data_IF_363802385476
#
_entry.id   IF_363802385476
#
_cell.length_a   1.000
_cell.length_b   1.000
_cell.length_c   1.000
_cell.angle_alpha   90.00
_cell.angle_beta   90.00
_cell.angle_gamma   90.00
#
_symmetry.space_group_name_H-M   'P 1'
#
loop_
_entity.id
_entity.type
_entity.pdbx_description
1 polymer ?
#
# COMPACT_ATOMS: atom_id res chain seq x y z
N UNK A 1 -5.79 -30.20 -11.40
CA UNK A 1 -5.87 -29.87 -10.01
C UNK A 1 -5.67 -29.02 -10.04
N UNK A 2 -4.53 -27.94 -11.12
CA UNK A 2 -3.62 -26.43 -10.82
C UNK A 2 -4.54 -25.59 -10.34
N UNK A 3 -5.41 -25.48 -11.15
CA UNK A 3 -6.47 -24.30 -11.69
C UNK A 3 -7.57 -24.25 -9.94
N UNK A 4 -7.92 -25.62 -9.59
CA UNK A 4 -8.56 -26.02 -8.70
C UNK A 4 -8.12 -24.90 -7.14
N UNK A 5 -6.08 -25.62 -7.31
CA UNK A 5 -5.68 -25.31 -6.22
C UNK A 5 -5.53 -23.45 -6.27
N UNK A 6 -5.57 -22.95 -7.26
CA UNK A 6 -5.54 -21.41 -7.69
C UNK A 6 -6.74 -20.76 -7.24
N UNK A 7 -8.03 -21.12 -7.45
CA UNK A 7 -9.27 -20.42 -7.43
C UNK A 7 -9.05 -20.86 -5.69
N UNK A 8 -9.18 -21.88 -4.89
CA UNK A 8 -8.99 -22.09 -4.00
C UNK A 8 -8.35 -21.03 -2.85
N UNK A 9 -6.70 -20.86 -3.15
CA UNK A 9 -5.89 -20.07 -2.66
C UNK A 9 -6.61 -18.62 -2.87
N UNK A 10 -6.76 -18.38 -4.01
CA UNK A 10 -7.67 -16.87 -4.25
C UNK A 10 -8.76 -16.66 -3.47
N UNK A 11 -10.25 -17.62 -3.18
CA UNK A 11 -11.14 -17.35 -2.44
C UNK A 11 -10.64 -17.59 -1.21
N UNK A 12 -9.55 -18.01 -0.47
CA UNK A 12 -9.26 -18.16 0.63
C UNK A 12 -8.64 -16.71 0.96
N UNK A 13 -7.65 -16.47 0.31
CA UNK A 13 -6.73 -15.40 0.04
C UNK A 13 -8.01 -13.85 0.35
N UNK A 14 -8.80 -13.59 -0.38
CA UNK A 14 -10.20 -13.32 -0.49
C UNK A 14 -10.66 -12.95 0.97
N UNK A 15 -11.04 -14.13 1.41
CA UNK A 15 -11.29 -14.22 2.70
C UNK A 15 -10.98 -13.39 4.13
N UNK A 16 -9.34 -13.71 3.51
CA UNK A 16 -8.45 -13.10 4.57
C UNK A 16 -8.30 -11.74 4.54
N UNK A 17 -8.61 -10.58 3.01
CA UNK A 17 -8.73 -9.44 3.15
C UNK A 17 -10.42 -8.95 3.66
N UNK A 18 -10.83 -9.66 3.59
CA UNK A 18 -12.22 -9.64 4.18
C UNK A 18 -11.84 -9.27 5.39
N UNK A 19 -11.59 -10.74 6.39
CA UNK A 19 -10.71 -10.70 8.07
C UNK A 19 -10.29 -9.51 8.36
N UNK A 20 -9.05 -9.14 7.25
CA UNK A 20 -8.47 -7.74 7.81
C UNK A 20 -9.37 -6.44 7.88
N UNK A 21 -10.03 -6.19 7.24
CA UNK A 21 -11.11 -4.95 7.19
C UNK A 21 -11.83 -5.28 7.76
N UNK A 22 -12.68 -6.41 8.49
CA UNK A 22 -13.24 -7.01 10.16
C UNK A 22 -12.27 -6.59 11.32
N UNK A 23 -10.95 -6.60 11.19
CA UNK A 23 -10.19 -6.25 12.00
C UNK A 23 -9.97 -4.65 12.32
N UNK A 24 -9.81 -4.43 11.37
CA UNK A 24 -9.86 -2.48 11.16
C UNK A 24 -11.04 -2.06 11.63
N UNK A 25 -12.47 -2.51 11.26
CA UNK A 25 -13.51 -2.01 12.02
C UNK A 25 -13.83 -2.63 13.26
N UNK A 26 -13.30 -3.71 13.93
CA UNK A 26 -13.01 -3.72 15.35
C UNK A 26 -12.25 -2.64 16.22
N UNK A 27 -11.10 -2.26 15.83
CA UNK A 27 -9.93 -1.56 15.91
C UNK A 27 -10.95 -0.16 16.01
N UNK A 28 -11.80 0.59 15.86
CA UNK A 28 -13.26 1.65 15.81
C UNK A 28 -14.12 1.18 17.02
N UNK A 29 -14.73 -0.06 17.08
CA UNK A 29 -15.46 -0.62 17.60
C UNK A 29 -14.78 -0.89 19.41
N UNK A 30 -13.51 -1.70 19.35
CA UNK A 30 -13.92 -1.55 20.62
C UNK A 30 -13.24 -0.43 21.60
N UNK A 31 -12.58 0.54 21.05
CA UNK A 31 -12.28 2.03 22.21
C UNK A 31 -13.59 2.65 21.86
N UNK A 32 -14.74 2.49 21.31
CA UNK A 32 -15.83 3.40 20.70
C UNK A 32 -17.19 2.39 21.87
N UNK A 33 -17.02 1.08 22.01
CA UNK A 33 -17.24 0.13 23.56
C UNK A 33 -17.10 0.68 24.97
N UNK A 34 -15.21 0.78 24.87
CA UNK A 34 -14.52 1.09 26.11
C UNK A 34 -15.04 2.27 26.59
N UNK A 35 -15.28 3.48 25.94
CA UNK A 35 -15.50 4.95 25.86
C UNK A 35 -17.19 5.34 26.29
N UNK A 36 -17.81 3.73 25.69
CA UNK A 36 -19.67 4.27 26.64
C UNK A 36 -20.38 4.85 25.11
N UNK A 37 -19.60 4.49 23.96
CA UNK A 37 -20.35 5.13 22.19
C UNK A 37 -21.24 3.65 22.36
N UNK A 38 -22.58 4.64 21.53
CA UNK A 38 -23.49 3.31 21.46
C UNK A 38 -23.15 2.96 20.11
N UNK A 39 -23.22 1.75 19.55
CA UNK A 39 -22.52 1.24 18.36
C UNK A 39 -23.80 0.03 18.09
N UNK A 40 -24.49 0.77 16.86
CA UNK A 40 -25.89 -0.02 16.84
C UNK A 40 -25.50 -1.49 15.60
N UNK A 41 -24.77 -1.03 14.62
CA UNK A 41 -24.48 -1.94 14.01
C UNK A 41 -22.75 -2.43 13.59
N UNK A 42 -22.26 -4.08 13.46
CA UNK A 42 -21.47 -3.74 12.83
C UNK A 42 -21.07 -5.29 11.86
N UNK A 43 -21.39 -4.68 10.55
CA UNK A 43 -21.36 -5.55 9.51
C UNK A 43 -20.09 -6.20 8.45
N UNK A 44 -19.84 -7.55 8.17
CA UNK A 44 -19.04 -7.47 6.57
C UNK A 44 -20.14 -7.03 5.41
N UNK A 45 -19.45 -6.25 4.82
CA UNK A 45 -19.99 -6.20 3.17
C UNK A 45 -21.16 -4.94 3.51
N UNK A 46 -21.79 -5.03 2.47
CA UNK A 46 -22.81 -3.91 1.97
C UNK A 46 -23.69 -4.65 1.57
N UNK A 47 -24.99 -3.45 1.05
CA UNK A 47 -26.21 -4.21 1.16
C UNK A 47 -27.22 -4.80 1.55
N UNK A 48 -28.38 -5.92 1.14
CA UNK A 48 -29.11 -6.45 1.67
C UNK A 48 -28.66 -7.33 2.78
N UNK A 49 -28.76 -7.70 4.14
CA UNK A 49 -28.51 -8.58 5.10
C UNK A 49 -28.75 -9.84 4.76
N UNK A 50 -27.59 -10.75 4.86
CA UNK A 50 -27.59 -12.32 4.38
C UNK A 50 -28.25 -12.76 5.65
N UNK A 51 -27.55 -12.23 6.70
CA UNK A 51 -27.80 -13.29 7.71
C UNK A 51 -27.11 -11.92 8.68
N UNK A 52 -27.79 -11.81 10.50
CA UNK A 52 -27.94 -11.14 11.44
C UNK A 52 -28.11 -11.23 12.73
N UNK A 53 -27.35 -11.00 13.65
CA UNK A 53 -27.99 -11.42 15.45
C UNK A 53 -27.59 -10.32 16.41
N UNK A 54 -28.39 -9.83 17.32
CA UNK A 54 -28.35 -8.54 18.29
C UNK A 54 -28.36 -9.11 19.34
N UNK A 55 -27.12 -9.30 19.88
CA UNK A 55 -26.69 -9.55 21.02
C UNK A 55 -26.41 -8.41 22.24
N UNK A 56 -27.92 -7.48 22.33
CA UNK A 56 -28.12 -6.28 23.07
C UNK A 56 -28.36 -5.08 22.16
N UNK A 57 -27.49 -4.45 21.76
CA UNK A 57 -27.82 -3.15 21.30
C UNK A 57 -27.37 -2.86 19.93
N UNK A 58 -26.06 -4.15 19.93
CA UNK A 58 -25.29 -3.96 18.54
C UNK A 58 -25.92 -5.02 17.93
N UNK A 59 -26.31 -4.86 16.22
CA UNK A 59 -26.41 -6.37 15.29
C UNK A 59 -25.55 -6.39 14.57
N UNK A 60 -24.77 -7.54 15.10
CA UNK A 60 -23.67 -7.91 13.89
C UNK A 60 -24.45 -8.96 12.74
N UNK A 61 -23.83 -8.91 11.32
CA UNK A 61 -23.88 -9.63 10.32
C UNK A 61 -23.06 -9.27 9.30
N UNK A 62 -23.64 -10.13 8.51
CA UNK A 62 -22.88 -10.49 6.72
C UNK A 62 -23.78 -9.81 5.95
N UNK A 63 -23.47 -8.88 5.18
CA UNK A 63 -24.61 -8.39 3.48
C UNK A 63 -23.87 -9.26 2.51
N UNK A 64 -24.73 -9.23 1.63
CA UNK A 64 -24.61 -9.75 0.08
C UNK A 64 -23.40 -9.16 -0.69
N UNK A 65 -23.22 -8.04 -0.47
CA UNK A 65 -21.54 -7.23 -1.52
C UNK A 65 -20.25 -7.55 -0.23
N UNK A 66 -19.05 -8.30 -0.19
CA UNK A 66 -18.52 -8.47 0.50
C UNK A 66 -17.22 -7.74 0.48
N UNK A 67 -17.44 -6.64 0.11
CA UNK A 67 -16.53 -5.38 -0.65
C UNK A 67 -16.08 -4.36 0.81
N UNK A 68 -15.50 -5.07 1.92
CA UNK A 68 -15.46 -4.03 2.60
C UNK A 68 -16.49 -4.43 4.36
N UNK A 69 -16.34 -3.31 5.24
CA UNK A 69 -17.07 -3.49 6.12
C UNK A 69 -17.61 -1.89 6.93
N UNK A 70 -18.50 -1.67 7.76
CA UNK A 70 -18.60 -0.96 8.84
C UNK A 70 -19.54 -1.01 10.09
N UNK A 71 -18.74 0.03 10.97
CA UNK A 71 -19.64 0.00 12.69
C UNK A 71 -20.22 1.06 12.37
N UNK A 72 -21.46 1.28 12.47
CA UNK A 72 -22.25 2.17 13.15
C UNK A 72 -22.26 2.93 14.09
N UNK A 73 -21.36 4.13 14.22
CA UNK A 73 -21.31 4.49 15.97
C UNK A 73 -22.40 6.08 15.96
N UNK A 74 -23.25 6.14 16.96
CA UNK A 74 -24.12 7.07 16.93
C UNK A 74 -23.82 8.42 17.12
N UNK A 75 -24.26 9.48 16.48
CA UNK A 75 -24.07 10.87 16.94
C UNK A 75 -22.94 11.37 16.06
N UNK A 76 -21.95 10.28 14.84
CA UNK A 76 -20.84 11.22 14.09
C UNK A 76 -21.16 12.93 14.08
N UNK A 77 -22.22 12.79 13.94
CA UNK A 77 -22.27 14.51 13.33
C UNK A 77 -23.18 14.81 14.60
N UNK A 78 -22.80 16.40 15.13
CA UNK A 78 -22.87 17.23 16.12
C UNK A 78 -25.03 17.47 15.90
N UNK A 79 -25.42 17.02 16.84
CA UNK A 79 -26.76 17.01 16.74
C UNK A 79 -27.49 19.01 16.50
N UNK A 80 -26.73 19.47 17.60
CA UNK A 80 -27.11 21.23 17.66
C UNK A 80 -25.71 21.80 17.18
N UNK A 81 -26.19 22.19 15.93
CA UNK A 81 -25.68 23.27 15.13
C UNK A 81 -26.42 24.55 14.90
N UNK A 82 -26.57 25.72 14.91
CA UNK A 82 -27.10 27.21 14.65
C UNK A 82 -26.38 27.57 13.52
N UNK A 83 -26.59 27.54 12.74
CA UNK A 83 -25.99 28.15 11.47
C UNK A 83 -26.83 29.74 11.16
N UNK A 84 -25.92 30.47 11.16
CA UNK A 84 -26.54 32.24 11.15
C UNK A 84 -27.16 32.02 9.81
N UNK A 85 -27.04 31.67 8.45
CA UNK A 85 -27.22 31.46 7.44
C UNK A 85 -27.26 29.94 6.84
N UNK A 86 -28.91 29.97 6.58
CA UNK A 86 -29.56 28.78 5.27
C UNK A 86 -28.89 29.06 3.89
N UNK A 87 -28.19 27.73 3.75
CA UNK A 87 -27.87 27.60 2.60
C UNK A 87 -28.06 26.47 1.57
N UNK A 88 -27.74 26.07 0.57
CA UNK A 88 -28.10 24.48 0.47
C UNK A 88 -27.17 23.72 1.24
N UNK A 89 -25.94 23.67 1.34
CA UNK A 89 -24.64 23.19 2.10
C UNK A 89 -25.12 22.63 4.05
N UNK A 90 -26.07 23.81 4.05
CA UNK A 90 -26.29 23.77 5.39
C UNK A 90 -27.69 23.04 5.56
N UNK A 91 -28.78 23.09 4.46
CA UNK A 91 -29.73 22.16 4.54
C UNK A 91 -29.49 20.70 4.10
N UNK A 92 -28.95 20.93 3.43
CA UNK A 92 -28.39 18.93 2.96
C UNK A 92 -27.53 18.60 4.22
N UNK A 93 -26.67 19.42 5.05
CA UNK A 93 -26.19 18.76 6.48
C UNK A 93 -27.24 18.72 7.43
N UNK A 94 -28.06 19.58 7.63
CA UNK A 94 -29.14 19.09 8.65
C UNK A 94 -30.52 17.89 8.16
N UNK A 95 -30.29 17.70 6.82
CA UNK A 95 -31.41 16.86 6.29
C UNK A 95 -30.28 15.35 6.93
N UNK A 96 -28.80 15.54 6.51
CA UNK A 96 -28.56 14.19 7.28
C UNK A 96 -28.04 13.95 8.55
N UNK A 97 -28.52 15.02 9.12
CA UNK A 97 -28.24 15.02 11.18
C UNK A 97 -29.84 14.44 11.13
N UNK A 98 -30.87 14.75 10.97
CA UNK A 98 -32.02 14.77 10.45
C UNK A 98 -32.37 12.55 10.97
N UNK A 99 -31.67 12.60 9.78
CA UNK A 99 -31.67 11.08 9.30
C UNK A 99 -30.39 9.97 9.93
N UNK A 100 -29.90 10.57 11.04
CA UNK A 100 -28.69 9.97 12.23
C UNK A 100 -29.43 9.94 13.52
N UNK A 101 -30.17 11.08 13.39
CA UNK A 101 -31.15 11.33 14.68
C UNK A 101 -32.19 9.82 14.92
N UNK A 102 -32.77 9.65 13.64
CA UNK A 102 -33.50 8.77 13.75
C UNK A 102 -33.44 7.61 14.29
N UNK A 103 -33.64 7.09 15.81
CA UNK A 103 -33.78 6.17 16.48
C UNK A 103 -32.47 6.58 17.47
N UNK A 104 -32.12 7.77 18.01
CA UNK A 104 -31.69 8.36 19.09
C UNK A 104 -32.80 8.13 20.07
N UNK A 105 -32.80 8.02 21.30
CA UNK A 105 -33.68 7.99 22.64
C UNK A 105 -32.90 8.82 23.26
N UNK A 106 -33.91 9.75 24.42
CA UNK A 106 -33.22 9.92 25.87
C UNK A 106 -32.08 9.77 26.70
N UNK A 107 -32.18 8.33 26.74
CA UNK A 107 -31.37 7.34 27.49
C UNK A 107 -30.13 7.57 26.69
N UNK A 108 -29.96 8.05 25.39
CA UNK A 108 -28.56 7.68 24.95
C UNK A 108 -27.68 9.27 24.71
N UNK A 109 -28.11 10.06 25.44
CA UNK A 109 -27.85 11.26 25.90
C UNK A 109 -26.28 11.14 26.58
N UNK A 110 -25.05 11.78 26.02
CA UNK A 110 -23.87 11.20 26.85
C UNK A 110 -23.18 10.01 25.71
N UNK A 111 -23.94 9.46 25.03
CA UNK A 111 -23.56 8.23 24.29
C UNK A 111 -23.21 8.18 23.12
N UNK A 112 -23.19 9.55 22.57
CA UNK A 112 -23.02 10.06 20.99
C UNK A 112 -21.52 9.94 21.10
N UNK A 113 -21.42 9.56 19.88
CA UNK A 113 -20.17 10.19 19.13
C UNK A 113 -19.38 11.03 19.60
N UNK A 114 -19.98 12.44 18.95
CA UNK A 114 -19.75 13.86 19.51
C UNK A 114 -19.97 14.38 20.94
N UNK A 115 -20.42 13.78 21.66
CA UNK A 115 -20.75 13.77 23.22
C UNK A 115 -19.06 13.53 23.83
N UNK A 116 -18.65 13.12 23.45
CA UNK A 116 -17.03 12.55 23.58
C UNK A 116 -15.96 13.59 23.74
N UNK A 117 -15.04 13.60 25.01
CA UNK A 117 -13.80 14.77 24.53
C UNK A 117 -13.17 13.87 23.13
N UNK A 118 -12.72 15.16 22.74
CA UNK A 118 -11.64 15.22 21.20
C UNK A 118 -10.84 13.63 21.40
N UNK A 119 -9.89 13.73 22.60
CA UNK A 119 -8.74 12.74 22.47
C UNK A 119 -9.66 11.40 22.76
N UNK A 120 -10.88 11.23 22.73
CA UNK A 120 -11.57 9.64 23.06
C UNK A 120 -11.86 9.70 21.26
N UNK A 121 -12.35 10.55 20.49
CA UNK A 121 -13.01 10.38 19.47
C UNK A 121 -11.73 10.00 18.41
N UNK A 122 -10.75 10.93 18.83
CA UNK A 122 -8.93 10.34 18.16
C UNK A 122 -8.52 8.84 18.48
N UNK A 123 -8.81 8.66 19.63
CA UNK A 123 -8.86 6.95 19.63
C UNK A 123 -9.49 6.35 19.34
N UNK A 124 -10.84 6.55 19.18
CA UNK A 124 -11.50 5.82 18.25
C UNK A 124 -11.32 5.76 16.94
N UNK A 125 -11.07 6.83 16.01
CA UNK A 125 -11.20 6.64 14.75
C UNK A 125 -9.70 6.63 14.19
N UNK A 126 -8.56 6.10 15.41
CA UNK A 126 -7.48 5.73 15.21
C UNK A 126 -7.25 4.63 15.03
N UNK A 127 -8.30 3.86 15.60
CA UNK A 127 -8.26 2.18 16.26
C UNK A 127 -8.09 1.42 15.08
N UNK A 128 -8.58 2.10 13.76
CA UNK A 128 -8.35 0.94 12.43
C UNK A 128 -7.67 1.27 11.93
N UNK A 129 -7.28 2.38 11.70
CA UNK A 129 -6.01 2.55 11.00
C UNK A 129 -4.66 1.99 11.99
N UNK A 130 -4.58 2.13 12.94
CA UNK A 130 -3.39 1.40 13.74
C UNK A 130 -3.50 0.16 13.94
N UNK A 131 -4.98 -0.72 14.27
CA UNK A 131 -5.11 -1.70 13.57
C UNK A 131 -4.65 -2.67 12.24
N UNK A 132 -4.63 -1.77 10.63
CA UNK A 132 -4.09 -2.00 9.41
C UNK A 132 -2.47 -1.82 9.74
N UNK A 133 -2.05 -1.08 10.25
CA UNK A 133 -0.21 -0.84 10.96
C UNK A 133 0.08 -1.70 10.99
N UNK A 134 -0.75 -1.99 12.52
CA UNK A 134 -0.40 -3.36 13.15
C UNK A 134 -0.18 -4.92 12.14
N UNK A 135 -1.10 -4.99 11.29
CA UNK A 135 -1.65 -6.29 10.85
C UNK A 135 -0.09 -5.92 9.80
N UNK A 136 -0.01 -4.68 9.26
CA UNK A 136 1.06 -4.90 7.61
C UNK A 136 2.62 -5.23 8.39
N UNK A 137 2.74 -4.71 9.74
CA UNK A 137 4.00 -4.64 10.40
C UNK A 137 3.96 -6.50 10.84
N UNK A 138 3.55 -6.93 11.94
CA UNK A 138 3.01 -8.66 11.55
C UNK A 138 3.03 -9.33 10.99
N UNK A 139 2.73 -8.84 9.95
CA UNK A 139 2.96 -9.65 8.32
C UNK A 139 4.30 -9.56 8.05
N UNK A 140 5.12 -8.53 7.76
CA UNK A 140 6.28 -8.32 7.20
C UNK A 140 7.26 -8.65 8.10
N UNK A 141 7.25 -8.40 9.19
CA UNK A 141 8.14 -9.45 10.11
C UNK A 141 7.90 -10.46 10.59
N UNK A 142 6.84 -11.51 10.24
CA UNK A 142 6.80 -12.86 9.90
C UNK A 142 7.60 -12.64 8.71
N UNK A 143 7.07 -12.48 7.75
CA UNK A 143 8.00 -12.80 6.43
C UNK A 143 9.55 -12.78 6.34
N UNK A 144 9.54 -11.53 7.06
CA UNK A 144 11.27 -10.94 6.26
C UNK A 144 11.98 -11.76 7.66
N UNK A 145 11.42 -12.23 8.82
CA UNK A 145 12.06 -12.71 10.04
C UNK A 145 12.02 -14.35 10.05
N UNK A 146 11.30 -14.91 9.25
CA UNK A 146 11.17 -16.56 9.47
C UNK A 146 11.34 -16.92 7.97
N UNK A 147 11.08 -16.10 7.12
CA UNK A 147 11.16 -17.10 5.88
C UNK A 147 12.47 -16.20 5.14
N UNK A 148 12.61 -14.78 5.57
CA UNK A 148 13.78 -14.28 5.05
C UNK A 148 13.17 -13.47 3.64
N UNK A 149 14.44 -12.37 3.19
CA UNK A 149 14.01 -12.09 1.94
C UNK A 149 15.32 -12.08 0.88
N UNK A 150 15.05 -12.45 -0.29
CA UNK A 150 16.23 -12.35 -1.01
C UNK A 150 16.56 -10.64 -1.42
N UNK A 151 18.08 -10.72 -1.11
CA UNK A 151 18.40 -9.74 -1.07
C UNK A 151 20.31 -9.68 -1.67
N UNK A 152 20.47 -8.24 -2.43
CA UNK A 152 21.63 -8.33 -3.18
C UNK A 152 22.81 -8.31 -2.58
N UNK A 153 23.68 -8.78 -2.95
CA UNK A 153 25.22 -8.75 -2.15
C UNK A 153 26.27 -7.98 -3.31
N UNK A 154 26.99 -7.14 -3.18
CA UNK A 154 28.24 -6.98 -3.88
C UNK A 154 29.06 -7.92 -4.90
N UNK A 155 28.92 -9.61 -3.72
CA UNK A 155 29.31 -10.55 -4.82
C UNK A 155 28.72 -10.87 -5.88
N UNK A 156 29.51 -11.08 -6.93
CA UNK A 156 29.45 -11.05 -8.40
C UNK A 156 28.67 -12.64 -8.76
N UNK A 157 27.64 -13.02 -8.74
CA UNK A 157 27.21 -14.36 -9.60
C UNK A 157 27.59 -15.03 -10.98
N UNK A 158 27.16 -13.87 -11.82
CA UNK A 158 27.68 -13.82 -13.27
C UNK A 158 28.44 -12.72 -13.86
N UNK A 159 29.29 -12.61 -14.44
CA UNK A 159 29.56 -11.63 -15.56
C UNK A 159 28.90 -11.96 -17.33
N UNK A 160 28.48 -10.84 -17.43
CA UNK A 160 27.62 -11.12 -19.42
C UNK A 160 28.87 -10.89 -19.82
N UNK A 161 28.99 -11.73 -20.81
CA UNK A 161 30.36 -12.13 -21.61
C UNK A 161 30.09 -10.61 -22.60
N UNK A 162 28.54 -10.50 -23.40
CA UNK A 162 28.80 -9.11 -24.25
C UNK A 162 27.52 -8.28 -23.82
N UNK A 163 27.71 -6.96 -24.63
CA UNK A 163 26.90 -6.50 -24.33
C UNK A 163 25.47 -6.53 -25.08
N UNK A 164 24.60 -6.95 -25.23
CA UNK A 164 23.31 -6.71 -25.94
C UNK A 164 23.22 -5.56 -26.58
N UNK A 165 22.71 -5.36 -27.62
CA UNK A 165 22.08 -4.47 -27.91
C UNK A 165 20.40 -4.65 -27.71
N UNK A 166 19.25 -3.74 -27.07
CA UNK A 166 17.98 -3.20 -25.95
C UNK A 166 17.13 -4.49 -26.58
N UNK A 167 17.28 -5.09 -27.54
CA UNK A 167 16.33 -6.05 -28.60
C UNK A 167 16.85 -7.40 -28.82
N UNK A 168 18.11 -7.71 -28.28
CA UNK A 168 18.35 -9.16 -29.03
C UNK A 168 18.80 -9.95 -27.46
N UNK A 169 17.98 -10.69 -26.58
CA UNK A 169 18.33 -11.94 -26.41
C UNK A 169 19.03 -13.40 -27.04
N UNK A 170 20.20 -13.56 -26.65
CA UNK A 170 20.57 -14.51 -26.57
C UNK A 170 22.28 -14.78 -27.03
N UNK A 171 23.10 -15.95 -27.28
CA UNK A 171 24.43 -16.18 -27.49
C UNK A 171 24.99 -15.06 -27.84
N UNK A 172 26.18 -14.65 -27.60
CA UNK A 172 26.85 -13.44 -28.02
C UNK A 172 27.31 -13.62 -29.79
N UNK A 173 27.20 -12.76 -30.21
CA UNK A 173 27.49 -12.44 -31.73
C UNK A 173 29.19 -12.15 -31.56
N UNK A 174 29.55 -12.10 -32.87
CA UNK A 174 31.15 -11.92 -33.35
C UNK A 174 30.95 -10.18 -33.30
N UNK A 175 29.59 -9.83 -33.78
CA UNK A 175 29.49 -8.12 -33.66
C UNK A 175 29.02 -7.31 -32.33
N UNK A 176 29.21 -7.94 -31.63
CA UNK A 176 28.67 -7.74 -29.97
C UNK A 176 29.97 -7.14 -29.29
N UNK A 177 29.91 -6.32 -28.36
CA UNK A 177 31.14 -5.41 -27.88
C UNK A 177 30.74 -6.50 -26.48
N UNK A 178 32.47 -6.96 -26.08
CA UNK A 178 32.42 -7.36 -24.91
C UNK A 178 32.42 -6.53 -23.68
N UNK A 179 31.11 -7.16 -23.06
CA UNK A 179 30.58 -5.84 -21.33
C UNK A 179 32.20 -5.94 -21.07
N UNK A 180 32.09 -4.76 -20.21
CA UNK A 180 33.07 -3.77 -19.40
C UNK A 180 33.53 -4.82 -18.47
N UNK A 181 32.63 -5.49 -17.49
CA UNK A 181 33.40 -6.23 -16.79
C UNK A 181 34.03 -7.16 -16.71
N UNK A 182 34.05 -8.00 -18.28
CA UNK A 182 34.62 -8.85 -18.50
C UNK A 182 35.98 -8.76 -19.33
N UNK A 183 35.77 -7.53 -19.85
CA UNK A 183 36.99 -6.82 -19.74
C UNK A 183 38.08 -6.20 -18.99
N UNK A 184 37.62 -6.14 -18.20
CA UNK A 184 38.00 -5.26 -16.60
C UNK A 184 38.94 -7.15 -16.03
N UNK A 185 38.08 -8.01 -16.05
CA UNK A 185 38.56 -9.05 -15.97
C UNK A 185 37.90 -9.67 -14.30
N UNK A 186 36.87 -9.27 -13.90
CA UNK A 186 35.10 -9.59 -13.39
C UNK A 186 35.49 -11.05 -13.75
N UNK A 187 35.26 -11.76 -12.01
CA UNK A 187 34.78 -12.93 -12.08
C UNK A 187 33.85 -13.83 -11.22
N UNK A 188 33.21 -14.52 -11.75
CA UNK A 188 31.82 -15.50 -10.82
C UNK A 188 32.24 -15.20 -9.01
N UNK A 189 32.34 -14.95 -8.36
CA UNK A 189 32.46 -14.95 -6.82
C UNK A 189 33.77 -13.53 -6.11
N UNK A 190 33.81 -12.75 -7.28
CA UNK A 190 34.62 -11.17 -6.93
C UNK A 190 33.02 -10.40 -5.76
N UNK A 191 34.04 -10.17 -4.87
CA UNK A 191 33.20 -8.99 -3.79
C UNK A 191 33.35 -7.27 -4.84
N UNK A 192 32.72 -7.27 -5.11
CA UNK A 192 32.97 -5.15 -5.62
C UNK A 192 33.52 -4.54 -3.91
N UNK A 193 33.83 -4.30 -4.13
CA UNK A 193 34.79 -3.24 -2.76
C UNK A 193 34.68 -1.93 -2.73
N UNK A 194 34.66 -1.34 -4.37
CA UNK A 194 35.44 -0.15 -4.76
C UNK A 194 34.96 0.45 -5.81
N UNK A 195 34.44 1.19 -6.40
CA UNK A 195 34.36 1.52 -7.75
C UNK A 195 34.78 3.21 -8.02
N UNK A 196 35.86 3.49 -8.49
CA UNK A 196 36.68 4.68 -9.20
C UNK A 196 37.46 5.06 -7.76
N UNK A 197 37.73 4.24 -6.84
CA UNK A 197 38.21 4.74 -5.65
C UNK A 197 36.80 5.07 -4.22
N UNK A 198 35.82 4.95 -4.78
CA UNK A 198 34.72 4.85 -3.52
C UNK A 198 34.56 3.86 -3.35
N UNK A 199 34.39 3.73 -1.27
CA UNK A 199 33.76 2.41 -1.36
C UNK A 199 32.38 2.08 -1.64
N UNK A 200 32.26 0.72 -1.95
CA UNK A 200 30.69 -0.18 -1.98
C UNK A 200 29.93 -1.25 -0.90
N UNK A 201 29.25 -0.47 -0.33
CA UNK A 201 29.00 -0.94 0.91
C UNK A 201 27.91 -2.15 0.57
N UNK A 202 26.95 -1.53 -0.92
CA UNK A 202 26.04 -2.30 -1.07
C UNK A 202 25.80 -2.04 -2.58
N UNK A 203 24.70 -3.46 -3.04
CA UNK A 203 24.54 -3.55 -4.79
C UNK A 203 23.76 -2.09 -5.12
N UNK A 204 22.86 -1.90 -4.36
CA UNK A 204 22.18 -0.29 -5.12
C UNK A 204 22.98 0.61 -5.01
N UNK A 205 24.02 0.98 -4.22
CA UNK A 205 25.21 1.90 -4.07
C UNK A 205 25.87 1.77 -5.59
N UNK A 206 26.03 0.40 -5.89
CA UNK A 206 26.90 0.26 -6.62
C UNK A 206 26.34 0.28 -8.11
N UNK A 207 25.15 0.09 -8.36
CA UNK A 207 23.82 -0.10 -9.22
C UNK A 207 24.07 1.49 -9.47
N UNK A 208 24.14 2.06 -8.53
CA UNK A 208 24.03 3.98 -8.71
C UNK A 208 24.99 4.47 -9.31
N UNK A 209 26.04 3.93 -8.69
CA UNK A 209 27.77 4.48 -9.42
C UNK A 209 27.51 3.86 -10.71
N UNK A 210 27.54 2.53 -11.23
CA UNK A 210 27.27 2.36 -12.99
C UNK A 210 26.87 2.65 -13.59
N UNK A 211 25.11 2.89 -12.79
CA UNK A 211 24.55 3.84 -14.19
C UNK A 211 25.06 5.57 -14.13
N UNK A 212 25.40 6.01 -13.08
CA UNK A 212 25.83 7.66 -12.94
C UNK A 212 27.28 7.71 -13.91
N UNK A 213 27.97 6.76 -13.77
CA UNK A 213 29.02 6.64 -14.57
C UNK A 213 29.23 7.21 -16.34
N UNK A 214 27.73 7.04 -16.99
CA UNK A 214 27.33 6.84 -17.94
C UNK A 214 28.28 6.10 -18.72
N UNK A 215 29.54 6.40 -19.95
CA UNK A 215 30.15 5.76 -20.70
C UNK A 215 31.97 5.77 -20.21
N UNK A 216 32.05 6.89 -18.61
CA UNK A 216 33.38 7.01 -18.52
C UNK A 216 34.11 6.02 -18.05
N UNK A 217 35.04 6.08 -17.80
CA UNK A 217 36.27 5.22 -17.14
C UNK A 217 35.82 4.99 -15.72
N UNK A 218 35.87 3.50 -15.75
CA UNK A 218 36.26 2.63 -14.08
C UNK A 218 37.11 1.90 -14.21
N UNK A 219 37.09 2.02 -12.89
CA UNK A 219 38.37 1.36 -12.22
C UNK A 219 37.91 0.50 -10.67
N UNK A 220 37.10 -0.96 -11.18
CA UNK A 220 37.13 -1.79 -10.01
C UNK A 220 38.17 -2.06 -8.99
N UNK A 221 37.87 -2.15 -8.01
CA UNK A 221 38.40 -2.78 -6.82
C UNK A 221 37.72 -3.85 -6.53
N UNK A 222 38.21 -4.93 -6.06
CA UNK A 222 37.30 -6.60 -5.57
C UNK A 222 38.21 -7.14 -4.82
N UNK A 223 37.58 -8.03 -3.78
CA UNK A 223 38.43 -9.09 -3.21
C UNK A 223 37.59 -9.73 -3.54
N UNK A 224 38.79 -10.65 -3.82
CA UNK A 224 38.96 -12.36 -4.83
C UNK A 224 39.97 -13.61 -3.84
N UNK A 225 38.88 -14.73 -3.21
CA UNK A 225 39.71 -15.41 -2.14
C UNK A 225 40.35 -14.72 -0.97
N UNK A 226 39.87 -13.53 -0.40
CA UNK A 226 39.90 -12.56 0.51
C UNK A 226 41.37 -12.01 0.17
N UNK A 227 41.73 -11.65 -0.41
CA UNK A 227 42.85 -10.56 -1.52
C UNK A 227 42.19 -9.29 -1.89
N UNK A 228 42.41 -8.38 -1.74
CA UNK A 228 42.05 -7.07 -2.64
C UNK A 228 42.89 -7.28 -3.74
N UNK A 229 42.24 -7.31 -5.04
CA UNK A 229 42.64 -6.99 -6.55
C UNK A 229 42.05 -5.68 -7.14
N UNK A 230 43.14 -5.13 -7.66
CA UNK A 230 42.62 -4.49 -8.48
C UNK A 230 42.42 -4.46 -9.96
N UNK A 231 41.54 -4.28 -10.59
CA UNK A 231 41.22 -4.80 -12.06
C UNK A 231 41.86 -4.18 -12.90
N UNK A 232 41.99 -4.37 -13.88
CA UNK A 232 42.14 -3.52 -15.39
C UNK A 232 41.44 -2.45 -15.66
N UNK A 233 41.55 -1.14 -15.70
CA UNK A 233 40.51 -0.19 -16.02
C UNK A 233 39.96 -0.52 -17.38
N UNK A 234 38.56 0.33 -17.80
CA UNK A 234 37.69 -0.10 -18.73
C UNK A 234 36.76 1.08 -18.88
N UNK A 235 35.64 0.64 -19.54
CA UNK A 235 34.94 1.98 -19.43
C UNK A 235 33.49 1.45 -19.36
N UNK A 236 32.49 1.62 -18.86
CA UNK A 236 31.08 1.53 -18.80
C UNK A 236 30.67 1.80 -20.24
N UNK A 237 29.53 1.07 -20.29
CA UNK A 237 28.89 1.08 -21.89
C UNK A 237 27.60 2.29 -21.78
N UNK A 238 27.30 3.31 -22.43
CA UNK A 238 25.86 4.05 -22.72
C UNK A 238 25.07 3.09 -23.35
N UNK A 239 24.19 2.62 -22.45
CA UNK A 239 22.80 1.77 -22.94
C UNK A 239 21.65 2.07 -22.40
N UNK A 240 20.58 1.91 -22.83
CA UNK A 240 19.04 1.73 -22.73
C UNK A 240 19.09 0.93 -21.39
N UNK A 241 18.55 1.23 -20.68
CA UNK A 241 18.26 0.09 -19.55
C UNK A 241 17.36 0.62 -18.84
N UNK A 242 16.02 -0.50 -17.89
CA UNK A 242 15.02 0.54 -17.29
C UNK A 242 15.50 1.58 -16.06
N UNK A 243 13.99 2.14 -16.10
CA UNK A 243 14.33 3.52 -15.53
C UNK A 243 13.95 2.69 -13.47
N UNK A 244 14.54 3.14 -12.96
CA UNK A 244 14.17 2.34 -11.41
C UNK A 244 13.30 2.80 -10.63
N UNK A 245 13.32 4.48 -11.12
CA UNK A 245 11.66 4.86 -10.51
C UNK A 245 10.13 4.83 -11.49
N UNK A 246 10.46 4.41 -13.17
CA UNK A 246 9.53 4.03 -13.30
C UNK A 246 9.71 2.77 -14.93
N UNK A 247 9.42 1.46 -14.02
CA UNK A 247 10.24 0.34 -14.87
C UNK A 247 9.84 0.13 -16.20
N UNK A 248 8.62 0.54 -16.71
CA UNK A 248 7.91 0.97 -18.03
C UNK A 248 8.49 1.85 -18.66
N UNK A 249 9.97 2.76 -18.28
CA UNK A 249 10.52 4.09 -19.32
C UNK A 249 11.69 2.89 -19.51
N UNK A 250 12.69 3.18 -20.13
CA UNK A 250 13.93 3.07 -20.31
C UNK A 250 14.96 4.42 -20.49
N UNK A 251 16.15 4.42 -19.95
CA UNK A 251 16.77 5.99 -20.00
C UNK A 251 18.14 5.17 -20.19
N UNK A 252 18.93 6.13 -20.86
CA UNK A 252 20.23 6.06 -20.55
C UNK A 252 21.19 6.26 -20.02
N UNK A 253 21.68 4.87 -19.28
CA UNK A 253 22.41 4.94 -18.09
C UNK A 253 23.79 3.97 -18.27
N UNK A 254 25.27 3.99 -17.76
CA UNK A 254 25.61 3.45 -17.50
C UNK A 254 25.75 1.68 -17.66
N UNK A 255 26.28 0.81 -18.17
CA UNK A 255 26.01 -0.35 -17.68
C UNK A 255 27.75 -1.11 -17.79
N UNK A 256 27.74 -2.24 -16.74
CA UNK A 256 28.88 -2.78 -16.62
C UNK A 256 28.93 -4.36 -16.81
N UNK A 257 27.75 -5.07 -17.04
CA UNK A 257 27.52 -6.40 -17.20
C UNK A 257 28.12 -7.31 -16.11
N UNK A 258 27.31 -6.56 -14.77
CA UNK A 258 27.89 -7.80 -13.75
C UNK A 258 26.47 -8.16 -13.11
N UNK A 259 26.40 -9.74 -12.54
CA UNK A 259 24.66 -9.93 -11.36
C UNK A 259 25.14 -10.12 -10.23
N UNK A 260 24.40 -9.61 -9.23
CA UNK A 260 24.72 -10.06 -8.16
C UNK A 260 24.26 -11.15 -7.59
N UNK A 261 25.16 -11.63 -6.51
CA UNK A 261 24.50 -13.30 -6.02
C UNK A 261 23.56 -12.48 -4.43
N UNK A 262 22.23 -13.38 -5.13
CA UNK A 262 20.85 -13.49 -4.07
C UNK A 262 21.79 -14.28 -2.83
N UNK A 263 20.98 -13.76 -1.48
CA UNK A 263 21.28 -14.50 -0.38
C UNK A 263 20.25 -13.77 0.71
N UNK A 264 19.58 -14.98 0.95
CA UNK A 264 18.50 -14.66 2.27
C UNK A 264 18.72 -14.32 3.69
N UNK A 265 18.38 -12.94 3.74
CA UNK A 265 18.65 -12.19 5.19
C UNK A 265 17.42 -12.23 5.72
N UNK A 266 17.85 -12.69 7.04
CA UNK A 266 16.11 -12.29 8.09
C UNK A 266 16.52 -11.50 9.00
N UNK A 267 15.68 -10.22 8.91
CA UNK A 267 15.39 -9.53 9.70
C UNK A 267 14.95 -9.13 10.72
N UNK A 268 15.22 -8.39 11.29
CA UNK A 268 14.44 -7.98 12.94
C UNK A 268 13.35 -6.60 12.84
N UNK A 269 12.85 -6.63 13.96
CA UNK A 269 11.57 -5.74 14.10
C UNK A 269 11.90 -4.15 13.55
N UNK A 270 13.19 -4.02 13.93
CA UNK A 270 13.78 -2.60 13.68
C UNK A 270 14.27 -2.42 11.98
N UNK A 271 15.13 -3.87 11.17
CA UNK A 271 14.57 -3.06 9.60
C UNK A 271 13.21 -3.36 9.35
N UNK A 272 12.67 -4.80 9.82
CA UNK A 272 11.03 -4.80 9.09
C UNK A 272 10.56 -3.14 8.94
N UNK A 273 10.75 -2.06 10.25
CA UNK A 273 9.87 -1.07 9.92
C UNK A 273 10.66 0.02 9.49
N UNK A 274 12.10 -0.09 9.03
CA UNK A 274 13.00 0.07 8.18
C UNK A 274 12.26 0.08 6.52
N UNK A 275 11.80 -1.19 6.33
CA UNK A 275 11.50 -1.48 5.19
C UNK A 275 10.05 -1.32 4.67
N UNK A 276 9.15 -1.21 5.98
CA UNK A 276 7.76 -0.87 5.84
C UNK A 276 7.86 0.74 5.59
N UNK A 277 8.76 1.56 6.06
CA UNK A 277 8.91 3.23 5.64
C UNK A 277 9.24 3.06 4.30
N UNK A 278 10.52 2.70 3.67
CA UNK A 278 10.68 2.78 1.66
C UNK A 278 9.23 2.30 1.14
N UNK A 279 8.65 0.87 1.87
CA UNK A 279 7.12 0.72 0.92
C UNK A 279 6.56 1.57 1.21
N UNK A 280 5.98 2.66 2.31
CA UNK A 280 5.07 3.46 2.52
C UNK A 280 5.39 4.72 1.65
N UNK A 281 6.52 5.17 1.29
CA UNK A 281 6.87 6.05 0.49
C UNK A 281 6.25 5.89 -1.12
N UNK A 282 6.67 4.29 -1.40
CA UNK A 282 5.73 3.89 -2.22
C UNK A 282 3.95 4.04 -2.49
N UNK A 283 3.68 3.34 -1.36
CA UNK A 283 2.29 3.79 -0.81
C UNK A 283 1.56 4.85 -0.98
N UNK A 284 2.28 5.90 -0.90
CA UNK A 284 1.81 7.48 -0.65
C UNK A 284 1.78 8.18 -2.17
N UNK A 285 3.46 7.84 -3.10
CA UNK A 285 2.83 7.98 -4.32
C UNK A 285 2.26 7.40 -5.24
N UNK A 286 1.71 5.82 -5.21
CA UNK A 286 1.09 5.27 -5.74
C UNK A 286 -0.55 5.69 -5.21
N UNK A 287 -0.51 6.37 -4.32
CA UNK A 287 -2.50 6.81 -3.60
C UNK A 287 -2.45 8.15 -4.44
N UNK A 288 -1.32 9.25 -4.13
CA UNK A 288 -1.12 10.46 -4.83
C UNK A 288 -1.37 10.24 -6.40
N UNK A 289 -1.11 9.11 -7.14
CA UNK A 289 -1.53 8.73 -8.28
C UNK A 289 -2.45 7.98 -9.03
N UNK A 290 -3.49 7.64 -7.80
CA UNK A 290 -4.52 6.61 -8.33
C UNK A 290 -5.33 6.65 -9.17
N UNK A 291 -5.76 8.19 -9.42
CA UNK A 291 -6.75 8.33 -10.54
C UNK A 291 -5.97 8.51 -11.44
N UNK A 292 -4.79 8.76 -12.08
CA UNK A 292 -4.19 8.90 -13.35
C UNK A 292 -3.74 7.35 -13.60
N UNK A 293 -3.82 6.63 -12.63
CA UNK A 293 -3.02 4.85 -12.80
C UNK A 293 -4.91 4.97 -13.22
N UNK A 294 -5.25 4.73 -12.39
CA UNK A 294 -6.84 4.49 -12.94
C UNK A 294 -7.36 5.15 -14.05
N UNK A 295 -7.34 6.21 -14.73
CA UNK A 295 -7.71 6.71 -16.08
C UNK A 295 -6.76 5.53 -17.01
N UNK A 296 -5.28 5.08 -17.16
CA UNK A 296 -4.66 4.96 -18.06
C UNK A 296 -5.34 3.22 -17.99
N UNK A 297 -5.32 2.84 -16.86
CA UNK A 297 -6.49 1.28 -17.31
C UNK A 297 -7.93 0.78 -17.84
N UNK A 298 -8.21 2.09 -17.43
CA UNK A 298 -9.66 2.16 -18.43
C UNK A 298 -9.30 2.36 -19.58
N UNK A 299 -8.54 3.38 -20.20
CA UNK A 299 -7.99 3.84 -21.33
C UNK A 299 -7.30 2.21 -22.19
N UNK A 300 -6.90 1.72 -21.70
CA UNK A 300 -6.21 0.14 -21.78
C UNK A 300 -7.07 -0.66 -22.04
N UNK A 301 -7.87 -0.78 -21.31
CA UNK A 301 -9.29 -1.62 -21.41
C UNK A 301 -10.33 -1.48 -22.12
N UNK A 302 -10.13 -0.34 -22.73
CA UNK A 302 -11.16 0.24 -24.27
C UNK A 302 -10.31 0.32 -25.26
N UNK A 303 -8.69 0.77 -25.73
CA UNK A 303 -7.95 0.65 -26.66
C UNK A 303 -7.40 -0.99 -26.68
N UNK A 304 -8.01 -2.00 -25.86
CA UNK A 304 -7.35 -3.44 -26.00
C UNK A 304 -5.80 -3.21 -25.99
N UNK A 305 -5.02 -2.40 -25.40
CA UNK A 305 -3.96 -2.95 -24.75
C UNK A 305 -3.39 -3.61 -23.60
N UNK A 306 -2.18 -3.92 -23.78
CA UNK A 306 -1.72 -5.06 -22.51
C UNK A 306 -2.16 -3.93 -21.35
N UNK A 307 -1.80 -4.46 -20.04
CA UNK A 307 -1.77 -4.23 -18.71
C UNK A 307 -0.40 -3.58 -18.28
N UNK A 308 -0.29 -2.52 -18.03
CA UNK A 308 1.15 -2.94 -17.33
C UNK A 308 1.26 -3.58 -16.04
N UNK A 309 2.27 -4.48 -15.58
CA UNK A 309 2.52 -5.46 -14.61
C UNK A 309 2.43 -4.18 -13.24
N UNK A 310 2.83 -2.98 -13.04
CA UNK A 310 2.36 -2.14 -12.08
C UNK A 310 1.42 -1.10 -11.86
N UNK A 311 0.39 -1.49 -13.08
CA UNK A 311 -1.21 -0.86 -12.62
C UNK A 311 -2.01 -1.55 -11.54
N UNK A 312 -2.88 -0.23 -10.74
CA UNK A 312 -3.46 -0.84 -9.55
C UNK A 312 -4.28 -1.67 -9.84
N UNK A 313 -4.90 -2.65 -8.77
CA UNK A 313 -5.29 -3.96 -8.73
C UNK A 313 -6.47 -4.14 -8.26
N UNK A 314 -7.53 -4.59 -8.40
CA UNK A 314 -8.96 -4.45 -7.22
C UNK A 314 -8.46 -5.69 -6.19
N UNK A 315 -9.51 -6.14 -5.16
CA UNK A 315 -9.46 -7.00 -4.37
C UNK A 315 -9.66 -7.81 -5.09
N UNK A 316 -10.35 -8.20 -6.38
CA UNK A 316 -10.73 -9.23 -7.40
C UNK A 316 -9.24 -9.77 -7.93
N UNK A 317 -8.69 -8.78 -8.42
CA UNK A 317 -7.33 -8.80 -9.29
C UNK A 317 -6.06 -9.67 -7.67
N UNK A 318 -6.13 -8.63 -6.77
CA UNK A 318 -5.32 -9.41 -5.64
C UNK A 318 -5.27 -10.90 -5.22
N UNK A 319 -6.82 -11.27 -5.40
CA UNK A 319 -7.12 -12.83 -4.91
C UNK A 319 -6.17 -13.65 -5.71
N UNK A 320 -6.89 -12.65 -7.42
CA UNK A 320 -5.97 -13.51 -8.26
C UNK A 320 -4.85 -13.87 -8.78
N UNK A 321 -4.10 -13.08 -7.88
CA UNK A 321 -2.48 -13.03 -8.08
C UNK A 321 -2.30 -14.10 -6.88
N UNK A 322 -2.85 -14.05 -5.79
CA UNK A 322 -2.61 -14.30 -4.81
C UNK A 322 -2.80 -16.51 -5.14
N UNK A 323 -3.96 -16.96 -5.94
CA UNK A 323 -4.53 -17.74 -6.97
C UNK A 323 -3.33 -18.50 -7.87
N UNK A 324 -2.39 -17.47 -8.47
CA UNK A 324 -1.32 -18.23 -9.52
C UNK A 324 -0.30 -17.96 -8.85
N UNK A 325 0.38 -17.08 -7.57
CA UNK A 325 0.94 -17.77 -6.68
C UNK A 325 0.91 -19.02 -5.81
N UNK A 326 0.23 -19.20 -5.99
CA UNK A 326 -0.54 -20.71 -5.25
C UNK A 326 -0.12 -21.84 -6.13
N UNK A 327 -0.91 -21.75 -7.27
CA UNK A 327 -0.55 -22.28 -8.55
C UNK A 327 1.02 -23.00 -9.18
N UNK A 328 1.84 -21.72 -9.06
CA UNK A 328 2.94 -21.97 -9.55
C UNK A 328 4.09 -23.02 -9.40
N UNK A 329 4.32 -24.34 -9.97
CA UNK A 329 5.19 -25.56 -9.23
C UNK A 329 6.64 -25.13 -9.02
N UNK A 330 7.21 -24.02 -9.49
CA UNK A 330 8.60 -23.32 -9.42
C UNK A 330 8.71 -23.10 -8.06
N UNK A 331 7.60 -22.73 -7.26
CA UNK A 331 7.54 -21.90 -6.05
C UNK A 331 7.33 -22.93 -4.41
N UNK A 332 8.28 -22.77 -4.06
CA UNK A 332 8.36 -23.77 -2.58
C UNK A 332 6.81 -23.07 -1.53
N UNK A 333 6.10 -24.29 -0.79
CA UNK A 333 4.92 -23.60 -0.13
C UNK A 333 5.59 -22.52 0.22
N UNK A 334 6.87 -22.33 1.23
CA UNK A 334 7.03 -21.35 1.95
C UNK A 334 7.32 -20.09 1.50
N UNK A 335 7.25 -20.11 0.08
CA UNK A 335 7.77 -18.85 -0.67
C UNK A 335 5.86 -17.99 -1.09
N UNK A 336 5.05 -19.51 -1.29
CA UNK A 336 3.69 -19.33 -1.78
C UNK A 336 2.80 -18.79 -0.43
N UNK A 337 3.14 -18.71 0.84
CA UNK A 337 2.97 -18.37 2.23
C UNK A 337 3.80 -17.11 2.27
N UNK A 338 5.06 -16.92 1.61
CA UNK A 338 5.75 -15.55 2.48
C UNK A 338 4.79 -14.44 1.24
N UNK A 339 4.91 -14.53 -0.13
CA UNK A 339 4.42 -13.83 -1.12
C UNK A 339 2.93 -13.88 -0.78
N UNK A 340 2.39 -14.34 -0.52
CA UNK A 340 0.21 -14.02 0.23
C UNK A 340 0.40 -13.43 1.35
N UNK A 341 1.04 -13.31 2.32
CA UNK A 341 1.48 -12.81 3.99
C UNK A 341 2.01 -11.61 3.57
N UNK A 342 2.85 -11.12 2.31
CA UNK A 342 3.20 -10.09 2.07
C UNK A 342 2.64 -9.34 0.65
N UNK A 343 1.75 -9.81 -0.06
CA UNK A 343 0.26 -8.91 -0.72
C UNK A 343 -0.95 -8.26 0.91
N UNK A 344 -0.70 -9.26 1.51
CA UNK A 344 -1.56 -9.22 2.46
C UNK A 344 -0.92 -8.17 3.14
N UNK A 345 0.45 -7.69 3.86
CA UNK A 345 0.51 -6.74 4.56
C UNK A 345 0.88 -5.79 3.91
N UNK A 346 1.03 -5.40 2.47
CA UNK A 346 1.37 -4.65 1.75
C UNK A 346 -0.17 -3.88 1.28
N UNK A 347 -1.38 -4.42 1.39
CA UNK A 347 -2.96 -4.00 1.13
C UNK A 347 -2.77 -3.51 2.92
N UNK A 348 -2.33 -3.97 3.47
CA UNK A 348 -3.14 -3.05 5.23
C UNK A 348 -2.25 -1.79 4.67
N UNK A 349 -0.67 -1.79 4.81
CA UNK A 349 0.28 -0.48 4.62
C UNK A 349 -0.76 0.48 3.89
N UNK A 350 -0.77 -0.18 2.72
CA UNK A 350 -1.69 0.93 1.70
C UNK A 350 -2.88 1.50 2.16
N UNK A 351 -3.32 0.53 2.68
CA UNK A 351 -5.20 0.66 3.49
C UNK A 351 -4.84 2.09 4.84
N UNK A 352 -3.89 1.80 5.46
CA UNK A 352 -3.15 2.75 6.37
C UNK A 352 -2.57 4.01 6.15
N UNK A 353 -2.20 4.34 5.04
CA UNK A 353 -2.03 5.64 4.46
C UNK A 353 -3.24 6.24 4.04
N UNK A 354 -4.30 5.28 3.46
CA UNK A 354 -5.27 5.44 2.32
C UNK A 354 -6.23 6.36 3.96
N UNK A 355 -6.81 5.63 4.90
CA UNK A 355 -7.05 5.87 5.84
C UNK A 355 -6.47 6.86 6.62
N UNK A 356 -5.09 7.43 6.15
CA UNK A 356 -4.57 8.67 7.04
C UNK A 356 -5.05 9.80 6.32
N UNK A 357 -5.22 10.29 5.55
CA UNK A 357 -5.82 10.91 4.25
C UNK A 357 -6.90 12.00 4.91
N UNK A 358 -6.56 12.90 5.35
CA UNK A 358 -7.59 13.90 5.78
C UNK A 358 -8.73 14.61 5.35
N UNK A 359 -9.13 13.35 4.40
CA UNK A 359 -10.27 14.14 3.47
C UNK A 359 -11.30 12.77 3.76
N UNK A 360 -12.65 13.34 3.94
CA UNK A 360 -14.29 12.12 4.15
C UNK A 360 -14.31 11.18 2.40
N UNK A 361 -14.29 10.39 2.40
CA UNK A 361 -15.21 9.38 3.86
C UNK A 361 -14.60 8.24 4.51
N UNK A 362 -12.84 8.87 4.62
CA UNK A 362 -11.76 8.35 4.79
C UNK A 362 -11.95 8.23 6.49
N UNK A 363 -11.14 7.97 7.38
CA UNK A 363 -10.67 8.26 8.94
C UNK A 363 -10.06 9.11 9.17
N UNK A 364 -9.36 9.40 8.50
CA UNK A 364 -8.72 11.27 8.55
C UNK A 364 -9.06 12.18 8.67
N UNK A 365 -10.25 11.93 7.54
CA UNK A 365 -11.07 13.23 7.62
C UNK A 365 -12.39 13.28 9.14
N UNK A 366 -12.47 12.56 9.52
CA UNK A 366 -12.81 12.58 11.11
C UNK A 366 -11.90 12.93 12.39
N UNK A 367 -10.75 12.19 12.06
CA UNK A 367 -9.30 12.67 12.64
C UNK A 367 -9.11 14.69 12.72
N UNK A 368 -8.86 14.58 10.90
CA UNK A 368 -8.70 16.24 11.38
C UNK A 368 -9.84 16.97 11.69
N UNK A 369 -10.94 16.70 11.63
CA UNK A 369 -12.13 17.44 11.98
C UNK A 369 -12.14 17.33 13.72
N UNK A 370 -11.43 16.92 14.13
CA UNK A 370 -11.59 16.34 15.72
C UNK A 370 -10.04 17.46 15.83
N UNK A 371 -9.12 17.34 15.49
CA UNK A 371 -7.91 18.39 15.67
C UNK A 371 -8.42 19.68 15.23
N UNK A 372 -9.13 19.90 14.20
CA UNK A 372 -9.70 21.57 14.11
C UNK A 372 -10.47 21.88 15.48
N UNK A 373 -11.45 20.89 15.59
CA UNK A 373 -11.85 21.39 16.85
C UNK A 373 -11.52 21.72 17.59
N UNK A 374 -10.46 20.87 18.41
CA UNK A 374 -9.49 20.99 19.59
C UNK A 374 -9.19 22.40 19.49
N UNK A 375 -8.18 22.76 18.31
CA UNK A 375 -7.35 24.14 18.12
C UNK A 375 -8.32 24.77 18.10
N UNK A 376 -9.67 25.16 17.73
CA UNK A 376 -10.50 26.04 17.85
C UNK A 376 -10.71 26.71 18.91
N UNK A 377 -11.25 25.58 19.50
CA UNK A 377 -11.71 25.79 21.23
C UNK A 377 -10.61 25.97 21.62
N UNK A 378 -9.23 25.55 21.63
CA UNK A 378 -8.02 26.19 22.74
C UNK A 378 -7.86 27.35 22.06
N UNK A 379 -7.82 28.23 20.72
CA UNK A 379 -7.56 29.19 20.52
C UNK A 379 -8.67 30.49 20.94
N UNK A 380 -9.82 29.85 21.17
CA UNK A 380 -10.88 30.94 21.45
C UNK A 380 -10.47 30.97 23.66
N UNK A 381 -10.44 29.65 23.55
CA UNK A 381 -9.94 29.85 25.09
C UNK A 381 -8.77 30.81 25.65
N UNK A 382 -7.61 30.46 24.71
CA UNK A 382 -6.43 31.52 24.85
C UNK A 382 -6.62 33.54 24.71
N UNK A 383 -7.80 33.60 23.62
CA UNK A 383 -8.62 34.94 23.79
C UNK A 383 -9.58 35.72 24.52
N UNK A 384 -10.36 34.26 25.39
CA UNK A 384 -11.02 34.63 26.33
C UNK A 384 -11.98 34.70 26.15
N UNK A 385 -12.60 33.84 24.61
CA UNK A 385 -14.00 34.47 24.52
C UNK A 385 -14.92 32.96 24.46
N UNK A 386 -16.32 32.93 24.41
CA UNK A 386 -16.80 31.82 24.63
C UNK A 386 -16.82 30.62 23.86
N UNK A 387 -17.14 29.74 24.56
CA UNK A 387 -17.12 28.05 23.81
C UNK A 387 -17.36 28.00 22.68
N UNK A 388 -16.60 28.12 20.88
CA UNK A 388 -17.24 27.79 19.94
C UNK A 388 -18.02 26.74 19.28
N UNK A 389 -18.66 25.76 20.40
CA UNK A 389 -19.15 24.75 20.21
C UNK A 389 -18.52 23.24 19.58
N UNK A 390 -18.70 22.90 19.38
CA UNK A 390 -18.28 21.22 18.09
C UNK A 390 -18.00 21.74 16.60
N UNK A 391 -17.51 21.41 16.15
CA UNK A 391 -16.81 21.87 14.63
C UNK A 391 -18.12 20.88 13.63
N UNK A 392 -18.53 21.57 12.98
CA UNK A 392 -19.72 20.92 12.11
C UNK A 392 -19.00 19.94 10.68
N UNK A 393 -18.82 19.20 11.46
CA UNK A 393 -17.92 17.62 10.28
C UNK A 393 -19.22 17.64 9.10
N UNK A 394 -20.52 17.55 9.27
CA UNK A 394 -21.70 17.27 8.55
C UNK A 394 -21.35 18.23 6.90
N UNK A 395 -20.96 19.37 7.65
CA UNK A 395 -21.24 20.32 5.99
C UNK A 395 -19.72 19.80 4.83
N UNK A 396 -19.34 19.20 5.67
CA UNK A 396 -18.25 17.92 4.89
C UNK A 396 -18.59 16.75 3.69
N UNK A 397 -20.00 16.38 4.38
CA UNK A 397 -21.10 15.21 3.43
C UNK A 397 -20.77 15.69 2.02
N UNK A 398 -21.16 16.93 1.25
CA UNK A 398 -20.85 16.61 -0.45
C UNK A 398 -19.66 16.59 -0.60
N UNK A 399 -18.33 17.14 0.17
CA UNK A 399 -17.36 16.29 -0.68
C UNK A 399 -17.34 14.47 -0.26
N UNK A 400 -17.74 14.42 1.04
CA UNK A 400 -17.59 12.90 1.34
C UNK A 400 -18.63 11.69 0.13
N UNK A 401 -19.52 13.09 -0.21
CA UNK A 401 -20.39 11.95 -1.66
C UNK A 401 -19.56 11.82 -2.68
N UNK A 402 -18.92 13.04 -2.95
CA UNK A 402 -18.09 13.18 -4.14
C UNK A 402 -16.91 12.26 -4.36
N UNK A 403 -16.10 12.11 -3.52
CA UNK A 403 -14.81 11.34 -3.38
C UNK A 403 -15.39 10.14 -3.16
N UNK A 404 -16.36 10.03 -2.32
CA UNK A 404 -17.28 8.14 -2.33
C UNK A 404 -17.64 7.71 -3.92
N UNK A 405 -18.21 8.60 -4.61
CA UNK A 405 -18.72 8.48 -5.65
C UNK A 405 -17.74 8.12 -6.85
N UNK A 406 -16.46 8.97 -6.74
CA UNK A 406 -15.36 8.48 -7.32
C UNK A 406 -14.76 7.51 -7.46
N UNK A 407 -14.57 6.93 -6.18
CA UNK A 407 -13.64 5.94 -5.55
C UNK A 407 -14.43 4.80 -5.73
N UNK A 408 -16.31 4.77 -5.76
CA UNK A 408 -16.95 3.50 -6.58
C UNK A 408 -16.27 3.36 -7.81
N UNK A 409 -16.77 4.67 -8.82
CA UNK A 409 -16.47 4.19 -9.92
C UNK A 409 -14.71 3.88 -10.64
N UNK A 410 -13.93 4.54 -10.03
CA UNK A 410 -12.51 3.61 -9.70
C UNK A 410 -12.41 2.29 -9.23
N UNK A 411 -12.91 2.16 -8.17
CA UNK A 411 -13.26 0.66 -8.06
C UNK A 411 -13.94 -0.41 -8.95
N UNK A 412 -14.60 -0.14 -9.58
CA UNK A 412 -15.62 -0.59 -10.48
C UNK A 412 -14.94 -0.94 -12.23
N UNK A 413 -14.19 0.05 -12.08
CA UNK A 413 -13.20 0.44 -13.36
C UNK A 413 -11.85 -0.86 -13.41
N UNK A 414 -11.49 -0.68 -11.89
CA UNK A 414 -10.49 -2.19 -11.69
C UNK A 414 -11.10 -3.63 -11.33
N UNK A 415 -12.29 -3.50 -11.10
CA UNK A 415 -12.91 -4.98 -10.90
C UNK A 415 -12.86 -5.34 -12.27
N UNK A 416 -13.66 -4.76 -13.19
CA UNK A 416 -13.68 -4.57 -14.79
C UNK A 416 -12.82 -5.18 -15.40
N UNK A 417 -11.72 -4.55 -15.36
CA UNK A 417 -10.27 -4.69 -15.60
C UNK A 417 -9.45 -5.73 -15.42
N UNK A 418 -9.50 -6.17 -14.11
CA UNK A 418 -9.50 -7.31 -13.33
C UNK A 418 -10.02 -8.74 -13.89
N UNK A 419 -10.79 -8.48 -14.27
CA UNK A 419 -11.71 -9.91 -15.01
C UNK A 419 -11.31 -9.53 -16.47
N UNK A 420 -11.35 -8.96 -17.48
CA UNK A 420 -11.56 -8.97 -18.71
C UNK A 420 -10.46 -8.92 -18.97
N UNK A 421 -8.87 -8.11 -18.64
CA UNK A 421 -7.82 -7.81 -18.82
C UNK A 421 -6.68 -7.83 -17.31
N UNK A 422 -6.38 -8.83 -17.01
CA UNK A 422 -6.06 -9.38 -15.89
C UNK A 422 -4.49 -9.21 -15.78
N UNK A 423 -3.70 -8.26 -15.04
CA UNK A 423 -2.55 -8.70 -14.70
C UNK A 423 -1.80 -9.77 -14.50
N UNK A 424 -0.74 -10.20 -15.88
CA UNK A 424 0.05 -11.17 -16.00
C UNK A 424 1.31 -11.17 -15.01
N UNK A 425 1.84 -11.65 -13.91
CA UNK A 425 2.57 -11.44 -12.90
C UNK A 425 3.86 -12.29 -13.68
N UNK A 426 3.37 -13.76 -14.45
CA UNK A 426 4.67 -14.71 -14.89
C UNK A 426 4.36 -14.66 -16.00
#
# INVERSE_FOLDING_TARGET
>A
MIVVVEVLAGIVFFGLIILSVLLHECGHFIPAKIFGVKVTEFFAGFGPKIWSFTPGETEYGFKWIPLGGYVRLIGMYPAKVHHRHSNRLTRFADEARVAEVEGITDADQGRLFSDKPVWQRLIIMSGGILTNLLLAFLLFWAVFGIHGRADQTTTVAAVTPCAHSAQTSGPCSKEDRRAPAAEAGVRAGDRIVSFNGRQVDSWSQLQEFIRGNGGGEVRLGVERDGAFVSLTPTHTLLTKVPDLSNPGRTVEAGYLGVSPTMVIVHSGPGDTVSQMWTMSKQSLSALARLPVLTWNVASDLVTGQARDANSPMSIVGASRVAGDVAGDSQLTLGDKIATGASLLGGLNLFLFWFNVVPLPPMDGGHIAGAIYEAGKRGLFKLVRKPDPGPADTAMMLPVAWTIGALMLVMGLVLVVADVVSPVKIF
#
